data_IF_618753974078
#
_entry.id   IF_618753974078
#
_cell.length_a   1.000
_cell.length_b   1.000
_cell.length_c   1.000
_cell.angle_alpha   90.00
_cell.angle_beta   90.00
_cell.angle_gamma   90.00
#
_symmetry.space_group_name_H-M   'P 1'
#
loop_
_entity.id
_entity.type
_entity.pdbx_description
1 polymer ?
#
# COMPACT_ATOMS: atom_id res chain seq x y z
N UNK A 1 21.87 -20.27 -1.97
CA UNK A 1 21.78 -18.87 -2.38
C UNK A 1 23.64 -18.65 -3.57
N UNK A 2 23.84 -20.07 -2.84
CA UNK A 2 25.62 -19.81 -3.13
C UNK A 2 25.60 -20.50 -4.77
N UNK A 3 24.85 -21.80 -5.15
CA UNK A 3 24.18 -21.89 -6.22
C UNK A 3 24.62 -21.22 -7.23
N UNK A 4 23.38 -20.46 -7.04
CA UNK A 4 23.07 -19.32 -8.18
C UNK A 4 23.88 -18.30 -8.14
N UNK A 5 24.96 -17.94 -7.42
CA UNK A 5 25.70 -17.05 -7.38
C UNK A 5 27.33 -17.20 -8.19
N UNK A 6 27.33 -18.55 -7.82
CA UNK A 6 28.62 -19.62 -9.29
C UNK A 6 28.19 -19.48 -10.64
N UNK A 7 27.02 -20.47 -10.93
CA UNK A 7 26.30 -20.53 -11.92
C UNK A 7 25.54 -18.96 -12.93
N UNK A 8 25.08 -18.63 -12.35
CA UNK A 8 24.01 -17.22 -12.77
C UNK A 8 24.13 -16.37 -12.22
N UNK A 9 24.47 -15.08 -12.34
CA UNK A 9 25.22 -14.20 -11.61
C UNK A 9 24.12 -12.75 -12.08
N UNK A 10 23.43 -13.23 -13.08
CA UNK A 10 22.02 -11.81 -13.45
C UNK A 10 20.73 -12.78 -12.76
N UNK A 11 20.89 -14.21 -12.12
CA UNK A 11 19.25 -14.53 -11.73
C UNK A 11 19.38 -14.42 -10.35
N UNK A 12 21.02 -14.15 -10.10
CA UNK A 12 21.26 -13.92 -8.37
C UNK A 12 20.74 -12.66 -8.20
N UNK A 13 21.50 -11.69 -9.03
CA UNK A 13 21.10 -10.42 -8.78
C UNK A 13 19.42 -9.99 -8.80
N UNK A 14 18.79 -10.58 -10.00
CA UNK A 14 17.32 -10.38 -9.74
C UNK A 14 16.40 -11.20 -8.82
N UNK A 15 16.82 -12.43 -8.56
CA UNK A 15 15.93 -12.85 -7.08
C UNK A 15 16.67 -12.41 -5.81
N UNK A 16 17.87 -12.12 -5.16
CA UNK A 16 18.48 -11.76 -4.30
C UNK A 16 18.86 -10.27 -4.21
N UNK A 17 17.88 -9.40 -5.08
CA UNK A 17 17.89 -7.91 -5.06
C UNK A 17 17.85 -7.34 -3.83
N UNK A 18 17.15 -7.80 -2.96
CA UNK A 18 16.68 -6.78 -1.30
C UNK A 18 17.93 -7.76 -0.72
N UNK A 19 18.16 -8.77 -0.45
CA UNK A 19 19.55 -9.38 0.53
C UNK A 19 20.73 -8.71 0.07
N UNK A 20 21.13 -8.39 -1.32
CA UNK A 20 22.27 -7.84 -1.83
C UNK A 20 22.43 -6.32 -1.04
N UNK A 21 21.01 -5.91 -1.00
CA UNK A 21 20.88 -4.47 -0.75
C UNK A 21 21.26 -4.55 0.81
N UNK A 22 20.62 -5.73 1.38
CA UNK A 22 20.67 -5.51 2.66
C UNK A 22 22.15 -5.82 3.60
N UNK A 23 23.09 -6.05 2.20
CA UNK A 23 24.52 -7.03 2.73
C UNK A 23 24.19 -8.13 3.48
N UNK A 24 23.35 -9.13 3.25
CA UNK A 24 23.43 -10.28 3.46
C UNK A 24 23.52 -11.27 2.68
N UNK A 25 24.47 -12.22 3.09
CA UNK A 25 25.13 -13.58 2.45
C UNK A 25 24.81 -14.81 2.53
N UNK A 26 24.64 -15.97 1.89
CA UNK A 26 24.17 -16.88 2.07
C UNK A 26 24.41 -17.47 3.28
N UNK A 27 26.04 -17.04 4.21
CA UNK A 27 26.44 -17.59 5.38
C UNK A 27 25.55 -17.09 6.52
N UNK A 28 25.13 -15.56 6.18
CA UNK A 28 24.78 -14.92 7.39
C UNK A 28 23.19 -14.88 7.40
N UNK A 29 22.91 -15.92 6.64
CA UNK A 29 21.25 -16.26 6.23
C UNK A 29 20.75 -16.87 8.15
N UNK A 30 21.90 -18.15 8.47
CA UNK A 30 21.82 -19.09 9.29
C UNK A 30 21.56 -18.25 10.79
N UNK A 31 22.61 -17.37 11.32
CA UNK A 31 23.32 -15.89 12.59
C UNK A 31 21.34 -15.70 12.27
N UNK A 32 20.90 -15.04 11.15
CA UNK A 32 19.69 -13.88 11.37
C UNK A 32 18.60 -14.66 11.44
N UNK A 33 18.90 -15.70 11.25
CA UNK A 33 17.37 -16.64 11.92
C UNK A 33 17.23 -17.22 12.96
N UNK A 34 18.73 -17.47 13.80
CA UNK A 34 18.94 -17.87 15.32
C UNK A 34 18.56 -16.48 15.81
N UNK A 35 18.92 -15.19 15.93
CA UNK A 35 19.00 -14.18 16.70
C UNK A 35 17.61 -13.80 16.50
N UNK A 36 16.94 -14.30 15.02
CA UNK A 36 14.96 -13.64 15.51
C UNK A 36 14.49 -14.85 15.92
N UNK A 37 14.78 -16.39 16.18
CA UNK A 37 13.89 -16.93 16.92
C UNK A 37 14.27 -16.73 18.51
N UNK A 38 15.79 -16.55 18.81
CA UNK A 38 15.50 -15.75 19.90
C UNK A 38 15.23 -14.60 21.04
N UNK A 39 15.02 -13.53 20.12
CA UNK A 39 14.35 -12.11 20.16
C UNK A 39 12.95 -12.74 20.24
N UNK A 40 11.95 -13.96 19.49
CA UNK A 40 10.99 -14.38 19.17
C UNK A 40 10.49 -14.53 20.54
N UNK A 41 11.36 -15.80 21.47
CA UNK A 41 11.29 -15.89 22.60
C UNK A 41 11.55 -15.76 23.53
N UNK A 42 11.91 -14.38 23.83
CA UNK A 42 12.14 -13.65 24.81
C UNK A 42 11.03 -12.42 24.96
N UNK A 43 10.43 -12.27 24.12
CA UNK A 43 9.29 -11.48 23.83
C UNK A 43 8.65 -12.03 22.68
N UNK A 44 7.59 -13.07 23.03
CA UNK A 44 6.51 -13.50 22.33
C UNK A 44 5.08 -12.50 21.80
N UNK A 45 5.27 -10.89 22.97
CA UNK A 45 3.66 -10.36 22.32
C UNK A 45 3.65 -9.56 20.93
N UNK A 46 2.78 -9.64 20.57
CA UNK A 46 2.68 -8.89 19.29
C UNK A 46 2.83 -7.24 19.67
N UNK A 47 3.50 -6.75 18.83
CA UNK A 47 3.89 -5.35 19.20
C UNK A 47 3.16 -4.31 17.50
N UNK A 48 1.95 -3.89 18.48
CA UNK A 48 1.07 -2.97 17.01
C UNK A 48 1.65 -1.52 16.84
N UNK A 49 2.04 -1.66 15.34
CA UNK A 49 2.50 -0.47 14.86
C UNK A 49 1.11 0.44 15.16
N UNK A 50 2.38 1.82 15.29
CA UNK A 50 1.45 3.30 15.50
C UNK A 50 0.62 3.74 13.89
N UNK A 51 -0.75 3.11 14.06
CA UNK A 51 -1.57 3.52 12.54
C UNK A 51 -1.32 4.99 12.16
N UNK A 52 -0.19 5.08 10.69
CA UNK A 52 -0.29 6.17 10.50
C UNK A 52 -1.82 6.51 9.75
N UNK A 53 -2.49 7.58 9.84
CA UNK A 53 -3.90 8.09 9.86
C UNK A 53 -3.96 7.59 8.34
N UNK A 54 -5.18 7.37 7.91
CA UNK A 54 -5.17 7.04 6.34
C UNK A 54 -5.55 8.02 5.84
N UNK A 55 -4.92 8.20 4.62
CA UNK A 55 -4.71 9.46 3.30
C UNK A 55 -5.91 9.89 3.56
N UNK A 56 -6.57 11.10 3.14
CA UNK A 56 -7.81 11.69 2.73
C UNK A 56 -8.22 11.13 1.53
N UNK A 57 -9.55 10.60 1.50
CA UNK A 57 -10.13 9.55 -0.11
C UNK A 57 -9.90 10.88 -0.79
N UNK A 58 -9.15 10.44 -2.09
CA UNK A 58 -9.00 10.94 -3.06
C UNK A 58 -10.09 11.85 -3.85
N UNK A 59 -10.88 11.33 -3.75
CA UNK A 59 -12.41 11.89 -4.34
C UNK A 59 -13.19 12.67 -3.11
N UNK A 60 -13.93 13.60 -3.53
CA UNK A 60 -14.77 14.40 -2.65
C UNK A 60 -16.22 13.18 -2.41
N UNK A 61 -16.84 12.54 -1.58
CA UNK A 61 -17.87 12.41 -1.64
C UNK A 61 -19.07 13.05 -2.05
N UNK A 62 -20.16 12.75 -3.24
CA UNK A 62 -20.96 13.70 -3.44
C UNK A 62 -22.05 13.55 -1.75
N UNK A 63 -22.63 14.90 -1.66
CA UNK A 63 -23.39 15.39 -0.74
C UNK A 63 -24.70 15.33 -1.57
N UNK A 64 -25.62 14.85 -0.88
CA UNK A 64 -27.04 15.07 -1.43
C UNK A 64 -27.76 16.47 -1.58
N UNK A 65 -28.40 16.92 -2.62
CA UNK A 65 -29.00 18.48 -3.13
C UNK A 65 -30.29 18.55 -1.86
N UNK A 66 -29.83 19.52 -1.36
CA UNK A 66 -30.87 20.28 -0.65
C UNK A 66 -32.07 20.69 -1.22
N UNK A 67 -33.25 20.83 -0.62
CA UNK A 67 -34.77 20.84 -1.65
C UNK A 67 -34.82 22.03 -2.50
N UNK A 68 -33.85 23.30 -1.70
CA UNK A 68 -33.90 24.24 -2.32
C UNK A 68 -33.42 24.38 -4.15
N UNK A 69 -32.11 23.30 -3.88
CA UNK A 69 -31.43 23.11 -5.12
C UNK A 69 -32.04 22.60 -5.79
N UNK A 70 -32.60 21.25 -5.35
CA UNK A 70 -33.76 20.62 -6.02
C UNK A 70 -34.52 21.49 -7.09
N UNK A 71 -35.40 22.24 -6.72
CA UNK A 71 -36.39 22.87 -7.01
C UNK A 71 -35.86 24.17 -8.38
N UNK A 72 -34.74 24.66 -7.73
CA UNK A 72 -33.71 25.51 -8.57
C UNK A 72 -33.69 24.80 -9.97
N UNK A 73 -32.88 23.21 -9.62
CA UNK A 73 -32.72 22.28 -10.98
C UNK A 73 -34.03 22.19 -12.00
N UNK A 74 -35.04 21.99 -11.42
CA UNK A 74 -36.51 21.94 -12.13
C UNK A 74 -36.50 23.02 -12.96
N UNK A 75 -36.71 24.07 -12.22
CA UNK A 75 -36.74 25.53 -12.81
C UNK A 75 -35.84 25.38 -14.04
N UNK A 76 -34.65 25.80 -14.09
CA UNK A 76 -33.80 25.64 -14.96
C UNK A 76 -34.14 24.46 -16.25
N UNK A 77 -34.42 23.25 -16.02
CA UNK A 77 -34.34 22.29 -16.49
C UNK A 77 -35.67 22.19 -17.49
N UNK A 78 -36.75 23.54 -16.87
CA UNK A 78 -37.99 23.63 -17.37
C UNK A 78 -37.81 24.96 -18.81
N UNK A 79 -36.90 25.60 -17.96
CA UNK A 79 -36.90 26.73 -19.02
C UNK A 79 -35.87 26.28 -20.26
N UNK A 80 -34.75 25.37 -19.73
CA UNK A 80 -34.20 24.98 -20.80
C UNK A 80 -34.60 24.40 -21.99
N UNK A 81 -35.87 23.47 -21.48
CA UNK A 81 -36.73 23.05 -22.34
C UNK A 81 -37.45 23.57 -23.49
N UNK A 82 -38.38 24.67 -23.06
CA UNK A 82 -39.28 25.51 -23.29
C UNK A 82 -38.25 26.45 -23.83
N UNK A 83 -37.02 27.12 -24.23
CA UNK A 83 -35.82 27.95 -24.72
C UNK A 83 -35.76 26.83 -26.11
N UNK A 84 -35.72 25.64 -26.23
CA UNK A 84 -35.36 24.32 -27.09
C UNK A 84 -36.70 24.29 -28.24
N UNK A 85 -37.90 24.57 -28.04
CA UNK A 85 -38.92 24.66 -28.78
C UNK A 85 -38.89 25.54 -29.29
#
# INVERSE_FOLDING_TARGET
MEYLEEEDEERYKKQFSTFIKAGITSDKVEDMYTEAHEAIRENPAAQLAEKKGKPAKPYRRLVALNKKQRLNKIKDAKAAFEASQ
#
